data_IF_714914208795
#
_entry.id   IF_714914208795
#
_cell.length_a   1.000
_cell.length_b   1.000
_cell.length_c   1.000
_cell.angle_alpha   90.00
_cell.angle_beta   90.00
_cell.angle_gamma   90.00
#
_symmetry.space_group_name_H-M   'P 1'
#
loop_
_entity.id
_entity.type
_entity.pdbx_description
1 polymer ?
#
# COMPACT_ATOMS: atom_id res chain seq x y z
N UNK A 1 6.13 -7.17 -14.84
CA UNK A 1 6.45 -6.87 -13.43
C UNK A 1 5.63 -6.32 -12.54
N UNK A 2 5.06 -6.90 -12.11
CA UNK A 2 4.21 -6.47 -11.07
C UNK A 2 4.25 -5.17 -10.19
N UNK A 3 5.55 -5.28 -10.09
CA UNK A 3 6.13 -3.92 -8.57
C UNK A 3 6.16 -3.06 -10.08
N UNK A 4 6.94 -2.89 -11.01
CA UNK A 4 6.43 -1.96 -11.85
C UNK A 4 5.18 -1.43 -11.86
N UNK A 5 4.09 -2.32 -12.34
CA UNK A 5 2.66 -1.79 -12.36
C UNK A 5 2.00 -0.54 -11.22
N UNK A 6 2.93 -1.60 -10.37
CA UNK A 6 2.37 -0.82 -8.76
C UNK A 6 2.99 0.52 -8.62
N UNK A 7 4.11 0.33 -8.92
CA UNK A 7 4.75 2.01 -8.59
C UNK A 7 4.11 2.60 -10.03
N UNK A 8 3.81 2.46 -11.05
CA UNK A 8 3.27 3.41 -12.11
C UNK A 8 2.15 3.65 -11.51
N UNK A 9 1.68 3.16 -11.15
CA UNK A 9 -0.12 3.27 -10.32
C UNK A 9 -0.24 4.33 -9.24
N UNK A 10 1.06 4.47 -8.50
CA UNK A 10 1.15 4.93 -7.16
C UNK A 10 1.46 6.47 -7.92
N UNK A 11 2.38 6.08 -8.49
CA UNK A 11 2.48 7.68 -9.63
C UNK A 11 1.40 8.31 -10.16
N UNK A 12 0.51 7.92 -11.06
CA UNK A 12 -0.37 8.39 -11.20
C UNK A 12 -1.63 8.76 -10.71
N UNK A 13 -1.56 8.45 -9.63
CA UNK A 13 -2.60 8.41 -8.19
C UNK A 13 -2.26 9.88 -8.19
N UNK A 14 -1.05 10.16 -7.55
CA UNK A 14 -0.26 11.11 -6.72
C UNK A 14 -0.09 12.37 -8.31
N UNK A 15 0.08 11.97 -9.36
CA UNK A 15 -0.10 13.04 -10.01
C UNK A 15 -1.59 13.58 -10.51
N UNK A 16 -2.45 12.77 -10.59
CA UNK A 16 -3.74 13.41 -10.29
C UNK A 16 -4.74 14.03 -9.46
N UNK A 17 -4.26 13.70 -8.29
CA UNK A 17 -4.11 14.72 -7.04
C UNK A 17 -3.76 15.82 -7.36
N UNK A 18 -2.22 15.97 -7.52
CA UNK A 18 -1.43 17.22 -7.43
C UNK A 18 -2.24 18.24 -8.41
N UNK A 19 -2.31 17.49 -9.73
CA UNK A 19 -3.28 18.19 -10.68
C UNK A 19 -4.67 18.68 -10.29
N UNK A 20 -5.78 17.99 -9.59
CA UNK A 20 -6.60 18.49 -9.70
C UNK A 20 -6.62 19.38 -7.65
N UNK A 21 -5.56 19.49 -7.38
CA UNK A 21 -5.71 20.50 -6.00
C UNK A 21 -4.23 21.27 -6.00
N UNK A 22 -3.78 21.70 -7.27
CA UNK A 22 -2.66 22.60 -7.21
C UNK A 22 -1.80 22.56 -6.42
N UNK A 23 -1.06 21.00 -5.98
CA UNK A 23 -0.13 20.64 -5.80
C UNK A 23 1.02 20.41 -6.48
N UNK A 24 2.26 20.90 -6.56
CA UNK A 24 3.68 21.24 -6.91
C UNK A 24 4.40 20.67 -6.69
N UNK A 25 4.64 19.83 -5.03
CA UNK A 25 5.89 18.99 -4.41
C UNK A 25 4.96 18.32 -3.60
N UNK A 26 5.41 17.50 -3.31
CA UNK A 26 5.06 15.76 -2.40
C UNK A 26 6.22 15.36 -1.69
N UNK A 27 6.42 15.41 -0.28
CA UNK A 27 7.31 14.77 0.44
C UNK A 27 6.99 13.52 0.74
N UNK A 28 5.68 13.22 0.90
CA UNK A 28 5.98 11.22 1.35
C UNK A 28 4.59 11.04 0.85
N UNK A 29 4.57 9.70 0.34
CA UNK A 29 3.58 9.03 0.06
C UNK A 29 3.53 7.69 0.83
N UNK A 30 2.84 7.12 1.45
CA UNK A 30 2.42 6.26 2.44
C UNK A 30 1.15 5.15 1.54
N UNK A 31 1.83 4.15 1.74
CA UNK A 31 0.95 3.04 1.35
C UNK A 31 0.56 1.83 2.07
N UNK A 32 -0.74 1.41 2.11
CA UNK A 32 -0.80 0.10 2.97
C UNK A 32 -0.53 -0.80 1.92
N UNK A 33 0.02 -1.87 2.29
CA UNK A 33 0.49 -2.88 1.52
C UNK A 33 -0.49 -4.14 2.24
N UNK A 34 -0.97 -4.40 2.06
CA UNK A 34 -1.88 -5.89 2.36
C UNK A 34 -0.84 -6.90 2.26
N UNK A 35 -0.99 -8.21 3.12
CA UNK A 35 -0.01 -9.07 3.20
C UNK A 35 -0.35 -10.27 1.99
N UNK A 36 -1.21 -10.11 1.37
CA UNK A 36 -1.96 -11.08 0.37
C UNK A 36 -1.84 -10.70 -0.62
N UNK A 37 -1.48 -9.24 -0.50
CA UNK A 37 -1.49 -8.50 -1.96
C UNK A 37 -0.89 -8.75 -3.53
N UNK A 38 0.13 -9.95 -3.07
CA UNK A 38 1.72 -10.16 -3.82
C UNK A 38 2.40 -9.22 -4.29
N UNK A 39 2.06 -7.94 -3.56
CA UNK A 39 3.36 -7.16 -3.61
C UNK A 39 4.02 -7.31 -2.51
N UNK A 40 5.46 -7.65 -3.40
CA UNK A 40 6.51 -7.66 -2.36
C UNK A 40 7.39 -6.40 -2.25
N UNK A 41 7.22 -5.95 -1.12
CA UNK A 41 8.12 -4.76 -0.67
C UNK A 41 9.12 -4.49 -1.08
N UNK A 42 10.56 -5.39 -1.21
CA UNK A 42 11.40 -4.94 -1.62
C UNK A 42 11.76 -4.85 -2.93
N UNK A 43 10.92 -5.18 -3.78
CA UNK A 43 11.22 -4.98 -5.01
C UNK A 43 10.30 -3.94 -5.76
N UNK A 44 9.10 -3.36 -4.95
CA UNK A 44 8.30 -1.80 -4.84
C UNK A 44 9.64 -1.41 -5.09
N UNK A 45 10.35 -1.19 -3.85
CA UNK A 45 11.73 -0.40 -3.22
C UNK A 45 12.37 -0.47 -4.33
N UNK A 46 12.78 -1.42 -5.01
CA UNK A 46 13.79 -1.06 -5.83
C UNK A 46 13.66 -0.77 -7.36
N UNK A 47 12.16 -0.55 -8.14
CA UNK A 47 11.87 -0.27 -9.14
C UNK A 47 11.25 0.98 -8.81
N UNK A 48 10.68 1.32 -7.92
CA UNK A 48 9.77 2.35 -7.86
C UNK A 48 11.06 3.75 -8.23
N UNK A 49 12.25 3.87 -7.80
CA UNK A 49 13.35 5.38 -8.23
C UNK A 49 13.12 5.30 -9.80
N UNK A 50 13.03 4.32 -10.09
CA UNK A 50 13.55 4.19 -11.85
C UNK A 50 11.98 5.16 -12.34
N UNK A 51 11.07 4.69 -12.02
CA UNK A 51 9.40 4.51 -12.40
C UNK A 51 9.16 6.25 -12.14
N UNK A 52 9.08 6.84 -10.83
CA UNK A 52 9.55 7.89 -10.39
C UNK A 52 10.45 9.15 -10.73
N UNK A 53 11.38 8.86 -11.89
CA UNK A 53 12.80 9.57 -12.47
C UNK A 53 12.02 10.81 -13.26
N UNK A 54 12.41 12.07 -12.32
CA UNK A 54 11.82 13.09 -13.68
C UNK A 54 10.41 13.56 -13.54
N UNK A 55 9.85 13.07 -12.28
CA UNK A 55 8.56 13.06 -12.16
C UNK A 55 8.13 13.69 -10.70
N UNK A 56 6.96 14.65 -10.23
CA UNK A 56 6.92 14.78 -8.93
C UNK A 56 7.39 14.27 -8.01
N UNK A 57 7.18 12.82 -7.86
CA UNK A 57 7.70 12.05 -6.75
C UNK A 57 9.45 11.42 -6.81
N UNK A 58 9.95 12.41 -7.81
CA UNK A 58 11.68 11.67 -7.64
C UNK A 58 12.35 11.91 -5.91
N UNK A 59 11.62 13.05 -5.31
CA UNK A 59 12.87 12.77 -4.16
C UNK A 59 11.91 12.81 -2.98
N UNK A 60 10.60 12.32 -3.45
CA UNK A 60 9.48 12.11 -2.45
C UNK A 60 9.64 10.87 -1.74
N UNK A 61 9.66 10.60 -0.34
CA UNK A 61 9.25 9.79 0.26
C UNK A 61 8.55 8.41 0.32
N UNK A 62 8.78 6.74 0.16
CA UNK A 62 7.71 5.85 -0.07
C UNK A 62 7.97 5.44 1.02
N UNK A 63 7.03 5.06 1.74
CA UNK A 63 6.28 4.71 3.37
C UNK A 63 5.80 3.22 2.82
N UNK A 64 6.31 2.27 2.95
CA UNK A 64 5.33 1.28 3.20
C UNK A 64 4.71 0.74 4.35
N UNK A 65 3.51 0.31 5.08
CA UNK A 65 2.95 0.04 5.53
C UNK A 65 2.23 -1.48 5.59
N UNK A 66 2.85 -2.39 5.95
CA UNK A 66 2.01 -3.78 6.10
C UNK A 66 0.64 -3.70 7.05
N UNK A 67 -0.31 -4.03 5.96
CA UNK A 67 -1.46 -4.93 6.96
C UNK A 67 -1.66 -6.10 7.21
N UNK A 68 -1.85 -6.84 8.12
CA UNK A 68 -1.72 -8.40 8.36
C UNK A 68 -2.94 -8.30 7.33
N UNK A 69 -2.83 -10.02 7.06
CA UNK A 69 -4.18 -10.78 6.42
C UNK A 69 -4.61 -11.94 6.70
N UNK A 70 -5.65 -11.02 7.73
CA UNK A 70 -6.08 -12.12 8.45
C UNK A 70 -7.51 -12.72 7.97
N UNK A 71 -8.34 -13.90 8.36
CA UNK A 71 -9.24 -14.08 7.46
C UNK A 71 -10.12 -14.79 8.69
N UNK A 72 -11.26 -15.67 8.53
CA UNK A 72 -12.00 -15.57 9.67
C UNK A 72 -12.54 -17.08 9.37
N UNK A 73 -12.12 -18.29 10.11
CA UNK A 73 -12.30 -19.60 9.48
C UNK A 73 -13.79 -20.15 9.08
N UNK A 74 -14.05 -20.76 8.16
CA UNK A 74 -15.78 -20.57 8.02
C UNK A 74 -16.15 -21.51 8.67
N UNK A 75 -15.08 -22.54 9.28
CA UNK A 75 -16.20 -23.82 9.78
C UNK A 75 -15.82 -23.89 11.64
N UNK A 76 -15.06 -22.74 12.41
CA UNK A 76 -15.12 -22.55 13.47
C UNK A 76 -15.01 -21.11 14.03
N UNK A 77 -14.76 -20.12 13.20
CA UNK A 77 -15.55 -18.54 13.11
C UNK A 77 -13.63 -17.91 14.29
N UNK A 78 -12.75 -18.94 14.29
CA UNK A 78 -11.71 -18.54 14.49
C UNK A 78 -10.99 -17.45 13.69
N UNK A 79 -10.67 -16.36 14.36
CA UNK A 79 -9.81 -15.04 13.83
C UNK A 79 -8.48 -15.62 13.55
N UNK A 80 -7.40 -15.65 12.07
CA UNK A 80 -6.26 -15.79 12.04
C UNK A 80 -5.54 -14.97 11.24
N UNK A 81 -4.37 -15.58 11.41
CA UNK A 81 -3.13 -14.80 10.10
C UNK A 81 -3.15 -15.37 9.67
N UNK A 82 -3.45 -15.37 7.92
CA UNK A 82 -3.12 -16.60 6.50
C UNK A 82 -1.54 -16.89 6.70
N UNK A 83 -1.05 -15.72 6.61
CA UNK A 83 0.39 -15.92 6.17
C UNK A 83 1.44 -16.94 7.15
N UNK A 84 0.88 -16.66 8.09
CA UNK A 84 1.38 -17.27 9.58
C UNK A 84 1.00 -18.43 9.52
N UNK A 85 -0.21 -18.89 9.38
CA UNK A 85 -0.81 -20.49 9.59
C UNK A 85 -0.63 -21.18 8.06
N UNK A 86 0.08 -20.22 7.50
CA UNK A 86 -0.42 -21.28 5.96
C UNK A 86 -1.28 -21.16 5.03
N UNK A 87 -2.76 -20.51 5.45
CA UNK A 87 -4.14 -20.71 4.98
C UNK A 87 -4.51 -21.27 5.74
N UNK A 88 -4.33 -22.34 6.89
CA UNK A 88 -4.74 -22.97 7.83
C UNK A 88 -5.40 -23.14 8.77
N UNK A 89 -6.45 -22.90 9.30
CA UNK A 89 -7.07 -22.35 10.74
C UNK A 89 -6.12 -23.29 11.62
N UNK A 90 -5.70 -22.37 12.69
CA UNK A 90 -4.96 -23.07 13.83
C UNK A 90 -5.93 -23.37 14.68
N UNK A 91 -7.15 -23.63 14.91
CA UNK A 91 -8.26 -24.54 16.17
C UNK A 91 -8.72 -25.55 15.31
N UNK A 92 -9.12 -25.30 14.58
CA UNK A 92 -9.29 -26.46 13.40
C UNK A 92 -9.00 -27.25 12.09
N UNK A 93 -7.83 -27.22 11.72
CA UNK A 93 -7.22 -26.97 10.47
C UNK A 93 -7.70 -27.29 9.17
N UNK A 94 -9.13 -26.01 9.27
CA UNK A 94 -9.69 -26.26 7.86
C UNK A 94 -9.09 -24.96 7.21
N UNK A 95 -9.06 -25.34 5.82
CA UNK A 95 -8.61 -24.49 4.60
C UNK A 95 -9.84 -23.21 4.52
N UNK A 96 -11.11 -23.83 4.31
CA UNK A 96 -12.17 -22.67 4.21
C UNK A 96 -12.41 -21.76 5.21
N UNK A 97 -12.44 -20.42 4.44
CA UNK A 97 -12.27 -19.25 5.52
C UNK A 97 -12.33 -17.68 4.49
N UNK A 98 -12.96 -17.10 5.25
CA UNK A 98 -13.55 -15.56 4.47
C UNK A 98 -12.04 -14.48 4.54
N UNK A 99 -11.30 -14.31 3.83
CA UNK A 99 -10.43 -13.28 4.05
C UNK A 99 -11.12 -11.76 4.25
N UNK A 100 -10.48 -10.97 5.43
CA UNK A 100 -11.09 -10.23 5.94
C UNK A 100 -10.07 -8.54 5.99
N UNK A 101 -8.71 -9.21 5.70
CA UNK A 101 -7.74 -7.65 5.88
C UNK A 101 -6.61 -8.19 4.81
N UNK A 102 -5.99 -7.18 4.54
CA UNK A 102 -4.66 -7.24 3.98
C UNK A 102 -5.13 -7.81 2.49
N UNK A 103 -5.79 -7.92 2.00
CA UNK A 103 -5.89 -8.30 0.69
C UNK A 103 -5.17 -7.68 -0.36
N UNK A 104 -5.34 -5.95 -0.34
CA UNK A 104 -5.06 -5.05 -1.60
C UNK A 104 -3.81 -4.16 -1.17
N UNK A 105 -2.92 -3.29 -2.20
CA UNK A 105 -2.28 -2.04 -1.96
C UNK A 105 -3.11 -1.05 -2.31
N UNK A 106 -3.15 -0.51 -1.69
CA UNK A 106 -3.41 1.16 -1.42
C UNK A 106 -2.73 2.61 -1.04
N UNK A 107 -3.02 3.44 -1.81
CA UNK A 107 -2.10 4.71 -1.73
C UNK A 107 -3.33 5.17 -0.21
N UNK A 108 -2.77 5.36 0.79
CA UNK A 108 -3.62 5.91 2.22
C UNK A 108 -3.07 7.54 2.69
N UNK A 109 -2.27 7.97 2.54
CA UNK A 109 -2.44 9.22 2.85
C UNK A 109 -0.61 9.43 1.54
N UNK A 110 -1.08 10.82 1.11
CA UNK A 110 -0.06 11.98 0.70
C UNK A 110 0.27 12.97 1.01
N UNK A 111 1.51 13.45 1.50
CA UNK A 111 1.85 14.88 2.19
C UNK A 111 2.55 15.35 1.32
N UNK A 112 1.92 16.22 1.39
CA UNK A 112 2.17 17.50 0.47
C UNK A 112 3.57 18.47 1.19
N UNK A 113 4.13 18.40 -0.17
CA UNK A 113 5.31 19.86 0.47
C UNK A 113 5.30 20.73 1.22
N UNK A 114 5.95 21.06 2.74
CA UNK A 114 5.51 22.21 3.02
C UNK A 114 5.82 23.57 2.16
N UNK A 115 4.77 24.48 2.36
CA UNK A 115 5.21 26.02 1.70
C UNK A 115 4.74 26.38 2.94
N UNK A 116 5.15 28.00 3.21
CA UNK A 116 4.80 28.82 4.00
C UNK A 116 4.76 28.26 5.91
N UNK A 117 5.31 27.16 5.85
CA UNK A 117 5.60 26.44 7.02
C UNK A 117 4.66 25.87 7.53
N UNK A 118 3.52 25.57 6.60
CA UNK A 118 2.45 24.49 6.77
C UNK A 118 2.62 22.96 6.04
N UNK A 119 2.49 21.83 6.70
CA UNK A 119 2.45 20.65 5.95
C UNK A 119 1.23 20.33 6.11
N UNK A 120 0.81 19.60 4.71
CA UNK A 120 -0.86 19.48 4.43
C UNK A 120 -0.89 18.15 4.13
N UNK A 121 -1.37 17.32 5.42
CA UNK A 121 -1.83 15.33 5.10
C UNK A 121 -2.72 15.21 4.43
N UNK A 122 -2.72 14.55 3.13
CA UNK A 122 -3.81 14.08 2.93
C UNK A 122 -4.16 12.86 2.71
N UNK A 123 -5.59 12.31 2.54
CA UNK A 123 -5.39 10.99 2.89
C UNK A 123 -6.56 10.70 1.31
N UNK A 124 -5.63 9.54 1.00
CA UNK A 124 -6.04 8.96 -0.65
C UNK A 124 -6.54 7.63 -0.67
N UNK A 125 -7.86 7.68 -1.09
CA UNK A 125 -8.28 5.84 -1.33
C UNK A 125 -8.15 5.34 -2.72
#
# INVERSE_FOLDING_TARGET
>A
MHEIGIARQILRTVERFAAENGVDGIDEVVCDNGELSLVIPEYLEKTYPMVVKGTILQEAKLTLNTVPGLAECDDCDEIFNVVEHKGYCPSCGSFRKTVLSGKTFSVKEIIVKETGGLKEKVIST
#
